data_IF_204530962173
#
_entry.id   IF_204530962173
#
_cell.length_a   1.000
_cell.length_b   1.000
_cell.length_c   1.000
_cell.angle_alpha   90.00
_cell.angle_beta   90.00
_cell.angle_gamma   90.00
#
_symmetry.space_group_name_H-M   'P 1'
#
loop_
_entity.id
_entity.type
_entity.pdbx_description
1 polymer ?
#
# COMPACT_ATOMS: atom_id res chain seq x y z
N UNK A 1 52.28 -50.84 -66.50
CA UNK A 1 52.44 -50.09 -65.32
C UNK A 1 50.94 -50.63 -64.30
N UNK A 2 51.56 -51.31 -63.38
CA UNK A 2 50.10 -51.78 -62.80
C UNK A 2 49.67 -50.09 -61.09
N UNK A 3 48.24 -49.92 -61.40
CA UNK A 3 48.15 -49.03 -60.47
C UNK A 3 47.85 -50.31 -58.74
N UNK A 4 48.35 -49.70 -57.57
CA UNK A 4 47.96 -50.57 -56.53
C UNK A 4 46.58 -49.96 -55.48
N UNK A 5 46.01 -50.96 -55.19
CA UNK A 5 45.03 -50.67 -54.39
C UNK A 5 45.60 -50.53 -52.75
N UNK A 6 44.72 -49.34 -52.60
CA UNK A 6 44.71 -49.11 -50.87
C UNK A 6 43.27 -49.81 -50.37
N UNK A 7 43.83 -50.41 -49.13
CA UNK A 7 42.93 -50.42 -48.95
C UNK A 7 41.99 -49.99 -47.91
N UNK A 8 40.51 -49.51 -48.15
CA UNK A 8 39.76 -48.30 -46.86
C UNK A 8 39.98 -49.54 -45.42
N UNK A 9 39.72 -48.12 -44.06
CA UNK A 9 39.62 -48.85 -43.22
C UNK A 9 38.46 -48.15 -42.66
N UNK A 10 37.51 -49.15 -42.35
CA UNK A 10 36.48 -48.76 -41.87
C UNK A 10 36.11 -48.42 -40.11
N UNK A 11 36.04 -47.07 -40.07
CA UNK A 11 35.55 -47.02 -38.37
C UNK A 11 34.38 -46.86 -38.48
N UNK A 12 33.73 -47.70 -37.19
CA UNK A 12 32.37 -47.66 -36.76
C UNK A 12 32.25 -46.41 -35.89
N UNK A 13 31.51 -45.67 -36.40
CA UNK A 13 30.76 -44.58 -35.56
C UNK A 13 30.10 -45.19 -34.59
N UNK A 14 30.51 -44.69 -33.48
CA UNK A 14 30.31 -44.54 -31.98
C UNK A 14 28.69 -44.14 -31.56
N UNK A 15 27.62 -44.03 -32.04
CA UNK A 15 26.56 -43.05 -31.66
C UNK A 15 26.31 -43.07 -29.98
N UNK A 16 27.23 -42.37 -29.39
CA UNK A 16 26.63 -42.15 -27.85
C UNK A 16 25.23 -41.73 -27.75
N UNK A 17 24.09 -42.14 -27.36
CA UNK A 17 23.24 -41.77 -26.72
C UNK A 17 23.05 -41.05 -25.62
N UNK A 18 23.18 -40.07 -25.53
CA UNK A 18 22.41 -39.52 -23.93
C UNK A 18 21.23 -39.63 -23.90
N UNK A 19 20.61 -40.17 -22.95
CA UNK A 19 19.81 -40.52 -22.37
C UNK A 19 19.71 -39.52 -20.99
N UNK A 20 19.23 -38.39 -21.57
CA UNK A 20 18.66 -37.21 -20.61
C UNK A 20 17.34 -37.83 -19.40
N UNK A 21 17.93 -38.49 -18.56
CA UNK A 21 17.22 -38.79 -17.35
C UNK A 21 16.41 -37.16 -17.35
N UNK A 22 14.74 -37.38 -17.26
CA UNK A 22 14.08 -36.13 -16.74
C UNK A 22 13.77 -36.69 -15.80
N UNK A 23 14.02 -36.34 -14.60
CA UNK A 23 13.61 -36.88 -13.12
C UNK A 23 12.63 -36.67 -13.08
N UNK A 24 10.97 -37.59 -13.26
CA UNK A 24 9.58 -36.18 -13.34
C UNK A 24 9.53 -35.42 -11.60
N UNK A 25 9.09 -34.65 -11.37
CA UNK A 25 8.97 -33.83 -10.31
C UNK A 25 7.95 -33.87 -9.60
N UNK A 26 7.68 -34.95 -8.54
CA UNK A 26 6.99 -35.32 -7.41
C UNK A 26 6.71 -34.47 -6.87
N UNK A 27 5.52 -33.41 -6.91
CA UNK A 27 4.54 -32.83 -6.21
C UNK A 27 4.10 -33.69 -4.87
N UNK A 28 4.79 -33.24 -3.85
CA UNK A 28 4.44 -34.20 -2.75
C UNK A 28 3.39 -33.62 -2.00
N UNK A 29 1.94 -33.88 -2.01
CA UNK A 29 1.01 -33.07 -0.96
C UNK A 29 1.42 -32.71 0.24
N UNK A 30 1.21 -31.74 1.10
CA UNK A 30 1.73 -31.47 2.55
C UNK A 30 0.53 -32.17 2.66
N UNK A 31 0.99 -33.19 3.83
CA UNK A 31 0.12 -34.13 4.42
C UNK A 31 -0.11 -32.97 5.44
N UNK A 32 -1.62 -33.03 5.80
CA UNK A 32 -2.22 -31.82 6.99
C UNK A 32 -2.39 -32.68 8.50
N UNK A 33 -2.09 -33.83 8.54
CA UNK A 33 -2.08 -34.74 10.18
C UNK A 33 -0.91 -34.81 10.19
N UNK A 34 0.20 -33.97 10.45
CA UNK A 34 1.41 -33.84 11.04
C UNK A 34 1.41 -33.10 11.94
N UNK A 35 0.86 -31.67 12.16
CA UNK A 35 0.69 -30.51 12.78
C UNK A 35 -0.28 -30.66 14.11
N UNK A 36 0.12 -31.15 14.86
CA UNK A 36 -0.30 -31.42 16.40
C UNK A 36 0.38 -31.09 17.39
N UNK A 37 1.78 -29.55 16.74
CA UNK A 37 2.56 -29.19 17.59
C UNK A 37 2.15 -27.62 17.69
N UNK A 38 1.22 -27.31 18.87
CA UNK A 38 1.38 -25.71 19.26
C UNK A 38 1.03 -24.55 18.07
N UNK A 39 -0.38 -25.09 17.68
CA UNK A 39 -0.75 -24.29 16.95
C UNK A 39 -1.22 -22.77 17.19
N UNK A 40 0.18 -21.86 17.28
CA UNK A 40 0.35 -20.53 17.22
C UNK A 40 -1.06 -19.99 16.64
N UNK A 41 -2.55 -20.04 17.07
CA UNK A 41 -3.39 -19.12 16.14
C UNK A 41 -2.99 -18.34 14.52
N UNK A 42 -2.75 -18.63 13.56
CA UNK A 42 -3.16 -17.88 12.79
C UNK A 42 -2.90 -16.63 12.51
N UNK A 43 -1.68 -15.66 12.14
CA UNK A 43 -1.98 -13.81 12.97
C UNK A 43 -3.29 -13.34 12.23
N UNK A 44 -4.42 -12.92 13.03
CA UNK A 44 -5.38 -12.14 12.66
C UNK A 44 -4.91 -10.28 12.48
N UNK A 45 -5.00 -9.94 11.47
CA UNK A 45 -4.42 -8.56 11.48
C UNK A 45 -5.72 -7.74 11.76
N UNK A 46 -7.10 -8.27 11.28
CA UNK A 46 -8.27 -7.26 12.04
C UNK A 46 -8.12 -7.14 13.45
N UNK A 47 -7.77 -8.16 13.96
CA UNK A 47 -7.83 -8.17 15.67
C UNK A 47 -6.59 -7.37 16.27
N UNK A 48 -5.98 -7.87 15.45
CA UNK A 48 -4.35 -6.44 15.82
C UNK A 48 -4.71 -4.70 15.56
N UNK A 49 -5.10 -4.46 14.26
CA UNK A 49 -5.70 -3.29 14.45
C UNK A 49 -7.01 -2.94 15.09
N UNK A 50 -8.26 -3.66 15.43
CA UNK A 50 -8.77 -3.15 15.99
C UNK A 50 -8.27 -3.00 17.49
N UNK A 51 -7.25 -3.86 18.49
CA UNK A 51 -6.95 -3.72 19.24
C UNK A 51 -6.08 -2.39 19.63
N UNK A 52 -5.37 -2.10 18.56
CA UNK A 52 -4.56 -1.15 18.68
C UNK A 52 -5.02 0.59 18.52
N UNK A 53 -6.51 0.44 17.75
CA UNK A 53 -7.01 1.57 16.84
C UNK A 53 -7.13 3.01 17.79
N UNK A 54 -8.03 2.53 18.56
CA UNK A 54 -8.62 3.54 19.74
C UNK A 54 -7.16 4.14 20.44
N UNK A 55 -6.53 3.02 21.00
CA UNK A 55 -5.61 3.28 22.20
C UNK A 55 -4.13 3.49 21.70
N UNK A 56 -3.76 3.61 20.20
CA UNK A 56 -2.73 4.55 19.73
C UNK A 56 -2.89 5.07 18.37
N UNK A 57 -3.94 4.66 17.36
CA UNK A 57 -3.59 5.05 16.15
C UNK A 57 -4.13 6.56 16.51
N UNK A 58 -5.52 6.83 17.15
CA UNK A 58 -6.26 7.79 16.52
C UNK A 58 -5.42 8.88 17.77
N UNK A 59 -5.12 8.49 18.63
CA UNK A 59 -4.02 9.26 19.87
C UNK A 59 -2.70 10.26 18.77
N UNK A 60 -2.03 9.04 17.99
CA UNK A 60 -1.28 8.92 17.73
C UNK A 60 -1.23 10.16 16.14
N UNK A 61 -2.36 10.28 15.67
CA UNK A 61 -3.03 11.21 14.81
C UNK A 61 -3.23 12.50 15.23
N UNK A 62 -3.75 12.58 16.39
CA UNK A 62 -4.73 13.57 17.22
C UNK A 62 -3.13 14.49 17.75
N UNK A 63 -2.36 13.74 18.24
CA UNK A 63 -1.03 14.37 18.89
C UNK A 63 0.31 14.54 18.52
N UNK A 64 0.37 13.81 17.17
CA UNK A 64 1.24 13.78 16.37
C UNK A 64 1.42 14.00 15.09
N UNK A 65 0.26 14.74 14.34
CA UNK A 65 -0.13 15.13 12.69
C UNK A 65 0.63 16.69 12.79
N UNK A 66 1.54 16.57 11.75
CA UNK A 66 2.25 17.76 11.07
C UNK A 66 0.70 18.47 10.49
N UNK A 67 0.33 20.50 10.30
CA UNK A 67 -0.16 20.78 9.36
C UNK A 67 0.07 20.11 8.14
N UNK A 68 -1.13 20.76 7.20
CA UNK A 68 -0.68 20.49 5.68
C UNK A 68 0.05 21.57 5.25
N UNK A 69 0.01 23.25 5.86
CA UNK A 69 0.50 24.01 5.68
C UNK A 69 2.17 24.14 5.66
N UNK A 70 2.21 23.27 6.59
CA UNK A 70 3.64 22.81 6.90
C UNK A 70 4.39 22.38 5.89
N UNK A 71 3.58 20.76 5.64
CA UNK A 71 4.36 20.10 4.57
C UNK A 71 4.39 20.91 2.99
N UNK A 72 3.41 21.77 2.70
CA UNK A 72 3.35 22.28 1.64
C UNK A 72 4.69 23.31 1.39
N UNK A 73 5.43 23.40 2.48
CA UNK A 73 6.41 24.56 2.63
C UNK A 73 7.88 23.88 1.03
N UNK A 74 8.14 24.89 0.37
CA UNK A 74 9.53 24.20 -0.60
C UNK A 74 10.44 23.00 0.74
N UNK A 75 10.81 24.28 1.51
CA UNK A 75 11.94 23.57 2.31
C UNK A 75 11.50 22.33 3.56
N UNK A 76 9.94 21.35 3.28
CA UNK A 76 9.81 20.17 4.26
C UNK A 76 9.92 18.84 3.53
N UNK A 77 11.16 19.41 3.16
CA UNK A 77 11.63 17.60 2.47
C UNK A 77 11.46 16.45 3.53
N UNK A 78 10.34 15.99 3.89
CA UNK A 78 10.44 14.63 4.59
C UNK A 78 10.60 13.55 3.99
N UNK A 79 11.27 12.48 4.14
CA UNK A 79 11.74 11.62 3.98
C UNK A 79 10.29 10.23 4.29
N UNK A 80 9.92 9.96 3.49
CA UNK A 80 8.56 8.75 4.00
C UNK A 80 7.39 9.33 4.40
N UNK A 81 6.41 8.60 4.75
CA UNK A 81 4.83 8.87 5.47
C UNK A 81 4.87 9.61 6.71
N UNK A 82 3.85 10.52 6.79
CA UNK A 82 3.95 11.48 8.17
C UNK A 82 2.26 11.94 8.44
N UNK A 83 2.42 11.70 9.45
CA UNK A 83 0.97 12.07 10.23
C UNK A 83 0.99 13.57 10.04
N UNK A 84 -0.56 13.60 9.32
CA UNK A 84 -0.61 14.90 8.32
C UNK A 84 -2.43 15.34 9.24
N UNK A 85 -2.52 16.55 9.25
CA UNK A 85 -3.89 17.04 9.60
C UNK A 85 -4.10 18.37 8.81
N UNK A 86 -5.24 19.08 8.42
CA UNK A 86 -5.83 20.31 7.82
C UNK A 86 -7.17 20.60 7.46
N UNK A 87 -7.09 21.66 6.95
CA UNK A 87 -8.22 22.11 6.12
C UNK A 87 -8.52 21.90 4.31
N UNK A 88 -9.02 22.36 4.03
CA UNK A 88 -8.86 22.45 2.53
C UNK A 88 -10.64 22.27 1.74
N UNK A 89 -10.44 23.59 1.05
CA UNK A 89 -11.47 23.81 0.19
C UNK A 89 -11.59 22.50 -1.45
N UNK A 90 -12.43 21.51 -1.26
CA UNK A 90 -12.47 20.79 -2.40
C UNK A 90 -12.69 21.44 -3.67
N UNK A 91 -11.59 21.08 -4.68
CA UNK A 91 -11.81 21.51 -6.07
C UNK A 91 -12.50 20.95 -7.05
N UNK A 92 -12.21 19.36 -7.01
CA UNK A 92 -12.40 18.77 -7.65
C UNK A 92 -13.15 17.26 -7.14
N UNK A 93 -13.93 16.72 -6.91
CA UNK A 93 -14.30 15.15 -6.58
C UNK A 93 -14.11 14.34 -8.03
N UNK A 94 -13.48 13.13 -7.95
CA UNK A 94 -12.95 12.03 -9.13
C UNK A 94 -12.83 10.78 -8.45
N UNK A 95 -14.46 10.31 -8.75
CA UNK A 95 -14.41 8.94 -8.91
C UNK A 95 -14.52 7.50 -10.04
N UNK A 96 -14.02 8.33 -10.79
CA UNK A 96 -13.78 7.44 -12.30
C UNK A 96 -13.09 6.30 -11.39
N UNK A 97 -12.12 6.19 -11.02
CA UNK A 97 -11.21 5.16 -9.88
C UNK A 97 -11.73 4.89 -8.92
N UNK A 98 -11.31 3.24 -8.40
CA UNK A 98 -11.67 3.19 -7.39
C UNK A 98 -11.11 3.56 -6.34
N UNK A 99 -10.04 4.17 -6.10
CA UNK A 99 -9.42 4.88 -5.19
C UNK A 99 -10.00 6.65 -4.89
N UNK A 100 -10.98 6.52 -5.65
CA UNK A 100 -11.56 8.56 -5.31
C UNK A 100 -10.57 9.60 -4.85
N UNK A 101 -10.76 10.29 -5.54
CA UNK A 101 -9.70 11.01 -5.31
C UNK A 101 -10.82 12.79 -4.96
N UNK A 102 -10.46 13.68 -4.04
CA UNK A 102 -10.97 14.86 -3.66
C UNK A 102 -9.24 15.92 -3.70
N UNK A 103 -9.51 16.49 -4.96
CA UNK A 103 -8.58 17.52 -4.85
C UNK A 103 -9.06 19.02 -3.78
N UNK A 104 -7.53 18.74 -3.18
CA UNK A 104 -8.12 19.98 -2.27
C UNK A 104 -7.25 21.14 -2.53
N UNK A 105 -7.66 22.98 -2.46
CA UNK A 105 -7.04 23.13 -2.06
C UNK A 105 -6.91 23.95 -0.78
N UNK A 106 -5.29 24.27 -0.27
CA UNK A 106 -4.97 24.85 0.99
C UNK A 106 -4.87 26.24 1.18
N UNK A 107 -5.36 27.14 2.47
CA UNK A 107 -4.98 28.21 2.31
C UNK A 107 -3.51 28.55 1.99
N UNK A 108 -3.67 30.15 1.37
CA UNK A 108 -4.70 30.78 0.70
C UNK A 108 -4.91 30.09 -0.33
N UNK A 109 -6.61 30.35 -0.39
CA UNK A 109 -7.47 29.70 -1.30
C UNK A 109 -7.06 30.58 -3.01
N UNK A 110 -5.93 29.95 -3.60
CA UNK A 110 -5.50 30.27 -4.76
C UNK A 110 -6.25 29.91 -5.94
N UNK A 111 -6.69 28.69 -5.70
CA UNK A 111 -7.48 28.24 -7.15
C UNK A 111 -6.31 26.55 -7.40
N UNK A 112 -5.65 26.38 -6.80
CA UNK A 112 -4.89 25.67 -7.60
C UNK A 112 -4.67 24.59 -6.62
N UNK A 113 -5.07 23.00 -6.77
CA UNK A 113 -4.69 22.04 -6.28
C UNK A 113 -3.25 22.02 -5.68
N UNK A 114 -3.31 21.87 -4.26
CA UNK A 114 -2.03 21.11 -3.25
C UNK A 114 -2.01 19.93 -2.64
N UNK A 115 -3.29 19.51 -2.94
CA UNK A 115 -3.25 17.48 -2.37
C UNK A 115 -4.53 16.96 -2.74
N UNK A 116 -4.46 15.67 -2.60
CA UNK A 116 -5.12 15.01 -3.13
C UNK A 116 -5.32 13.58 -1.99
N UNK A 117 -6.34 13.51 -1.41
CA UNK A 117 -7.35 12.81 -0.47
C UNK A 117 -7.74 12.01 -1.16
N UNK A 118 -7.52 10.31 -0.87
CA UNK A 118 -8.07 9.30 -0.71
C UNK A 118 -9.83 9.23 -0.01
N UNK A 119 -10.57 9.18 -1.33
CA UNK A 119 -11.79 8.72 -0.26
C UNK A 119 -12.67 7.27 -0.65
N UNK A 120 -12.21 6.93 -1.88
CA UNK A 120 -13.04 6.05 -2.65
C UNK A 120 -12.84 4.11 -1.76
N UNK A 121 -13.69 3.05 -2.41
CA UNK A 121 -13.52 1.93 -1.78
C UNK A 121 -12.34 0.91 -1.52
N UNK A 122 -11.25 1.99 -2.45
CA UNK A 122 -9.88 1.27 -2.21
C UNK A 122 -9.12 2.20 -1.86
N UNK A 123 -8.00 2.12 -0.70
CA UNK A 123 -7.40 2.56 0.05
C UNK A 123 -6.11 2.12 -0.91
N UNK A 124 -4.78 2.75 -1.09
CA UNK A 124 -3.67 1.99 -1.82
C UNK A 124 -2.39 2.36 -1.09
N UNK A 125 -1.49 1.08 -0.84
CA UNK A 125 -0.68 1.65 -0.97
C UNK A 125 -0.20 1.42 1.24
N UNK A 126 1.14 1.50 2.00
CA UNK A 126 1.42 1.36 3.06
C UNK A 126 1.28 2.83 3.83
N UNK A 127 0.80 4.46 3.13
CA UNK A 127 1.49 5.25 3.59
C UNK A 127 0.79 5.43 5.16
N UNK A 128 -0.25 4.75 5.46
CA UNK A 128 -0.94 5.25 6.85
C UNK A 128 -0.28 4.27 7.81
N UNK A 129 0.22 2.76 7.33
CA UNK A 129 0.96 2.02 8.52
C UNK A 129 2.30 2.94 8.41
N UNK A 130 3.21 3.28 7.56
CA UNK A 130 4.55 3.68 7.56
C UNK A 130 4.34 4.68 8.07
N UNK A 131 3.47 5.88 8.35
CA UNK A 131 3.26 6.92 9.22
C UNK A 131 3.15 6.75 10.77
N UNK A 132 2.76 5.53 11.34
CA UNK A 132 2.25 5.28 12.41
C UNK A 132 4.17 4.72 13.38
N UNK A 133 4.48 5.47 13.72
CA UNK A 133 6.46 4.61 14.45
C UNK A 133 6.02 3.82 15.49
N UNK A 134 5.23 3.30 15.85
CA UNK A 134 4.47 1.84 16.88
C UNK A 134 4.68 0.65 15.77
N UNK A 135 4.26 0.94 14.64
CA UNK A 135 4.27 -0.52 13.75
C UNK A 135 5.37 -0.87 12.92
N UNK A 136 6.39 -1.55 13.82
CA UNK A 136 7.92 -1.69 13.19
C UNK A 136 7.74 -3.30 12.30
N UNK A 137 8.35 -3.43 11.56
CA UNK A 137 8.19 -4.86 10.56
C UNK A 137 8.75 -5.70 11.92
N UNK A 138 9.81 -5.32 12.92
CA UNK A 138 10.13 -6.66 14.10
C UNK A 138 9.46 -7.29 14.47
N UNK A 139 8.25 -6.56 14.93
CA UNK A 139 7.01 -6.89 15.67
C UNK A 139 6.21 -7.99 15.02
N UNK A 140 6.64 -8.39 13.74
CA UNK A 140 5.88 -9.47 13.17
C UNK A 140 6.79 -10.55 12.45
N UNK A 141 6.47 -11.67 12.61
CA UNK A 141 7.19 -12.50 12.26
C UNK A 141 7.54 -12.69 10.58
N UNK A 142 6.85 -12.09 9.57
CA UNK A 142 7.66 -12.28 8.36
C UNK A 142 6.59 -11.04 7.51
N UNK A 143 7.12 -10.35 6.64
CA UNK A 143 6.67 -9.68 5.86
C UNK A 143 5.02 -9.64 5.34
N UNK A 144 4.79 -10.70 4.93
CA UNK A 144 3.13 -11.05 4.79
C UNK A 144 2.36 -10.54 6.06
N UNK A 145 2.71 -10.70 7.08
CA UNK A 145 1.95 -10.67 8.47
C UNK A 145 1.51 -8.78 8.13
N UNK A 146 3.09 -8.17 8.55
CA UNK A 146 3.17 -6.60 8.03
C UNK A 146 2.80 -6.28 7.18
N UNK A 147 2.61 -6.73 5.66
CA UNK A 147 1.28 -6.33 4.88
C UNK A 147 0.12 -6.26 5.14
N UNK A 148 -0.34 -7.56 5.97
CA UNK A 148 -1.93 -7.52 6.25
C UNK A 148 -1.99 -6.33 7.21
N UNK A 149 -1.21 -5.53 7.81
CA UNK A 149 -1.86 -5.00 9.21
C UNK A 149 -2.14 -3.82 8.03
N UNK A 150 -0.97 -3.49 6.89
CA UNK A 150 -1.20 -1.99 5.80
C UNK A 150 -3.12 -2.26 5.37
N UNK A 151 -3.10 -3.56 4.80
CA UNK A 151 -4.56 -3.81 4.14
C UNK A 151 -5.89 -3.76 5.33
N UNK A 152 -5.33 -4.29 6.34
CA UNK A 152 -6.56 -4.03 7.58
C UNK A 152 -6.48 -2.74 8.40
N UNK A 153 -5.79 -1.71 7.96
CA UNK A 153 -5.65 -0.36 8.68
C UNK A 153 -6.31 0.48 7.72
N UNK A 154 -5.84 0.12 6.18
CA UNK A 154 -7.17 0.70 4.58
C UNK A 154 -8.37 0.22 4.73
N UNK A 155 -8.61 -1.05 5.02
CA UNK A 155 -10.03 -1.39 5.19
C UNK A 155 -10.76 -1.01 6.15
N UNK A 156 -10.21 -0.21 7.46
CA UNK A 156 -10.84 -0.06 8.25
C UNK A 156 -11.21 2.07 7.93
N UNK A 157 -10.13 2.27 7.16
CA UNK A 157 -10.51 3.61 6.78
C UNK A 157 -11.09 3.88 5.47
N UNK A 158 -11.31 2.95 5.04
CA UNK A 158 -12.25 2.37 3.32
C UNK A 158 -14.19 2.87 4.18
N UNK A 159 -13.95 1.78 5.08
CA UNK A 159 -15.15 1.62 5.63
C UNK A 159 -15.91 3.14 6.20
N UNK A 160 -14.68 3.54 7.00
CA UNK A 160 -14.97 4.84 7.44
C UNK A 160 -15.77 6.70 6.39
N UNK A 161 -15.20 5.83 5.63
CA UNK A 161 -15.26 6.81 4.59
C UNK A 161 -16.08 6.51 3.34
N UNK A 162 -16.96 5.75 3.68
CA UNK A 162 -17.80 4.89 2.49
C UNK A 162 -19.18 5.99 2.49
N UNK A 163 -19.77 6.85 3.21
CA UNK A 163 -20.48 7.75 3.33
C UNK A 163 -20.20 8.68 2.40
N UNK A 164 -18.45 9.12 2.14
CA UNK A 164 -17.88 10.51 1.70
C UNK A 164 -17.71 10.09 -0.08
N UNK A 165 -17.97 9.07 -0.52
CA UNK A 165 -18.07 8.51 -1.89
C UNK A 165 -18.92 9.00 -3.00
N UNK A 166 -20.61 9.43 -2.31
CA UNK A 166 -21.08 9.44 -3.13
C UNK A 166 -21.95 11.34 -2.87
N UNK A 167 -20.99 12.17 -1.93
CA UNK A 167 -21.06 13.08 -1.78
C UNK A 167 -20.77 13.81 -2.92
N UNK A 168 -21.69 15.25 -3.00
CA UNK A 168 -21.54 16.11 -4.02
C UNK A 168 -20.36 17.64 -3.10
N UNK A 169 -19.22 17.28 -2.81
CA UNK A 169 -18.61 17.85 -2.03
C UNK A 169 -17.94 19.22 -2.64
N UNK A 170 -18.04 19.47 -4.02
CA UNK A 170 -16.78 20.40 -4.93
C UNK A 170 -17.48 21.87 -4.03
N UNK A 171 -16.72 22.55 -3.77
CA UNK A 171 -16.52 23.97 -3.18
C UNK A 171 -16.60 23.84 -1.39
N UNK A 172 -16.84 22.75 -1.07
CA UNK A 172 -17.00 22.41 0.27
C UNK A 172 -15.23 22.62 0.93
N UNK A 173 -15.87 22.94 2.21
CA UNK A 173 -14.18 22.91 2.89
C UNK A 173 -14.62 22.15 3.87
N UNK A 174 -13.30 21.08 3.69
CA UNK A 174 -13.45 20.06 4.37
C UNK A 174 -12.02 20.01 5.22
N UNK A 175 -11.87 19.09 6.42
CA UNK A 175 -11.42 18.90 7.76
C UNK A 175 -11.31 17.59 7.68
N UNK A 176 -9.55 17.37 7.68
CA UNK A 176 -8.82 15.87 7.64
C UNK A 176 -8.14 15.52 8.86
N UNK A 177 -8.10 14.78 9.22
CA UNK A 177 -6.82 14.14 9.92
C UNK A 177 -6.24 12.72 9.05
N UNK A 178 -4.98 12.87 9.12
CA UNK A 178 -4.31 10.89 8.55
C UNK A 178 -3.14 10.81 8.01
N UNK A 179 -2.42 10.43 7.41
CA UNK A 179 -1.02 10.41 6.54
C UNK A 179 -0.72 10.65 5.62
N UNK A 180 0.39 11.65 5.39
CA UNK A 180 0.41 11.66 3.74
C UNK A 180 1.89 11.14 3.07
N UNK A 181 2.08 10.64 1.92
CA UNK A 181 3.62 10.64 1.41
C UNK A 181 3.86 11.54 0.42
N UNK A 182 4.69 11.94 0.44
CA UNK A 182 5.55 12.38 0.05
C UNK A 182 5.15 12.44 -1.65
N UNK A 183 4.91 13.25 -2.15
CA UNK A 183 4.56 13.35 -3.89
C UNK A 183 5.54 12.84 -4.43
N UNK A 184 5.53 11.40 -5.79
CA UNK A 184 5.77 11.13 -6.69
C UNK A 184 6.11 12.21 -7.59
N UNK A 185 7.51 12.21 -8.56
CA UNK A 185 7.97 13.82 -9.01
C UNK A 185 6.70 14.39 -10.17
N UNK A 186 6.20 15.75 -10.10
CA UNK A 186 5.40 16.42 -10.01
C UNK A 186 3.91 16.35 -9.84
N UNK A 187 3.60 14.98 -8.37
CA UNK A 187 2.76 14.82 -8.14
C UNK A 187 2.25 15.77 -7.58
N UNK A 188 0.67 15.85 -6.68
CA UNK A 188 -0.24 15.98 -5.90
C UNK A 188 0.63 15.17 -4.11
N UNK A 189 0.54 15.79 -3.44
CA UNK A 189 0.69 14.91 -2.15
C UNK A 189 -0.68 14.33 -1.73
N UNK A 190 -0.26 12.77 -1.73
CA UNK A 190 -1.58 11.82 -1.68
C UNK A 190 -1.92 11.77 0.08
N UNK A 191 -2.65 11.67 0.60
CA UNK A 191 -3.53 11.80 1.81
C UNK A 191 -4.40 10.72 2.25
N UNK A 192 -4.37 9.83 2.63
CA UNK A 192 -4.91 8.63 3.48
C UNK A 192 -5.46 9.23 4.92
N UNK A 193 -6.80 9.52 4.86
CA UNK A 193 -7.37 10.30 5.50
C UNK A 193 -8.05 9.20 7.02
N UNK A 194 -7.71 8.93 7.98
CA UNK A 194 -8.32 8.25 9.10
C UNK A 194 -9.51 9.31 9.93
N UNK A 195 -9.59 10.65 9.67
CA UNK A 195 -10.66 11.40 9.99
C UNK A 195 -11.12 12.02 8.62
N UNK A 196 -12.12 12.46 8.67
CA UNK A 196 -12.77 13.64 7.24
C UNK A 196 -14.15 13.94 7.65
N UNK A 197 -14.16 15.14 7.81
CA UNK A 197 -15.72 16.22 7.91
C UNK A 197 -15.67 17.04 6.90
N UNK A 198 -17.02 17.79 6.59
CA UNK A 198 -17.27 18.92 5.92
C UNK A 198 -17.19 19.70 7.10
N UNK A 199 -16.57 20.68 6.77
CA UNK A 199 -16.69 21.88 7.98
C UNK A 199 -18.03 23.00 7.50
N UNK A 200 -19.04 22.57 7.95
CA UNK A 200 -20.19 23.33 7.97
C UNK A 200 -20.26 24.82 8.29
N UNK A 201 -20.01 26.00 7.22
CA UNK A 201 -20.52 27.29 7.08
C UNK A 201 -21.41 27.94 8.08
N UNK A 202 -20.93 28.39 9.44
CA UNK A 202 -21.63 29.45 10.03
C UNK A 202 -22.47 30.01 9.29
N UNK A 203 -23.85 29.53 9.58
CA UNK A 203 -24.89 30.69 9.21
C UNK A 203 -24.47 32.19 9.04
#
# INVERSE_FOLDING_TARGET
MKPRCFRGATFPAMVSVFLVSCTPWTVRPIDKSGADSGQSRPFDADRYVDSIWNAKVLPAISGGAVELAELLRPASHRAGAVLVKGEGRVLRVDTSSRTGLLTIDAEPYDGRPDAAIEIGPVIRGTTLRDALPFIQFSQFVNQLQFAQVGNALNGRVSAALASFSNRDLAGSIVVFSGAAAPPSEGGLLEIVPVTLAVKRGRP
#
